data_IF_630472924171
#
_entry.id   IF_630472924171
#
_cell.length_a   1.000
_cell.length_b   1.000
_cell.length_c   1.000
_cell.angle_alpha   90.00
_cell.angle_beta   90.00
_cell.angle_gamma   90.00
#
_symmetry.space_group_name_H-M   'P 1'
#
loop_
_entity.id
_entity.type
_entity.pdbx_description
1 polymer ?
#
# COMPACT_ATOMS: atom_id res chain seq x y z
N UNK A 1 17.78 2.21 30.17
CA UNK A 1 18.42 1.75 28.75
C UNK A 1 17.58 1.73 27.59
N UNK A 2 16.54 0.84 27.70
CA UNK A 2 16.20 0.74 26.34
C UNK A 2 15.44 1.73 25.53
N UNK A 3 14.11 2.96 26.44
CA UNK A 3 14.01 4.31 25.90
C UNK A 3 15.16 4.92 25.27
N UNK A 4 16.24 4.67 25.76
CA UNK A 4 16.86 6.01 25.31
C UNK A 4 18.00 5.46 24.09
N UNK A 5 17.60 4.06 23.57
CA UNK A 5 18.22 3.64 22.28
C UNK A 5 16.86 3.69 21.58
N UNK A 6 15.88 3.29 21.57
CA UNK A 6 14.45 4.10 20.76
C UNK A 6 14.96 4.93 20.37
N UNK A 7 14.69 6.14 21.47
CA UNK A 7 15.13 7.55 20.98
C UNK A 7 15.90 7.95 20.00
N UNK A 8 17.22 7.16 20.72
CA UNK A 8 18.41 7.34 19.35
C UNK A 8 17.98 6.64 18.13
N UNK A 9 18.00 5.70 17.98
CA UNK A 9 17.16 5.08 16.53
C UNK A 9 16.11 5.52 16.10
N UNK A 10 15.12 6.33 16.49
CA UNK A 10 14.37 7.06 15.84
C UNK A 10 14.82 8.60 15.49
N UNK A 11 16.08 9.26 16.37
CA UNK A 11 16.66 10.13 15.61
C UNK A 11 17.21 10.08 15.01
N UNK A 12 18.04 8.91 14.76
CA UNK A 12 18.38 8.24 13.43
C UNK A 12 17.59 8.12 12.50
N UNK A 13 16.53 7.73 12.27
CA UNK A 13 15.76 7.64 10.94
C UNK A 13 15.14 8.79 10.57
N UNK A 14 15.35 10.40 11.52
CA UNK A 14 14.64 10.90 11.65
C UNK A 14 15.88 12.19 10.63
N UNK A 15 17.37 11.73 11.29
CA UNK A 15 17.91 11.91 10.17
C UNK A 15 18.86 11.74 8.62
N UNK A 16 18.41 10.18 8.57
CA UNK A 16 18.33 10.37 7.39
C UNK A 16 16.74 10.58 6.35
N UNK A 17 15.34 11.02 6.88
CA UNK A 17 14.79 11.42 6.43
C UNK A 17 14.99 13.23 5.67
N UNK A 18 16.03 14.27 6.40
CA UNK A 18 16.75 15.40 6.17
C UNK A 18 17.46 14.67 4.66
N UNK A 19 18.32 14.04 4.86
CA UNK A 19 18.99 13.58 3.20
C UNK A 19 17.91 13.38 2.13
N UNK A 20 18.26 14.15 0.98
CA UNK A 20 17.67 14.34 -0.38
C UNK A 20 17.51 12.99 -0.74
N UNK A 21 18.53 12.51 -1.59
CA UNK A 21 18.81 11.04 -1.58
C UNK A 21 18.06 9.96 -0.90
N UNK A 22 18.40 9.98 0.55
CA UNK A 22 17.71 8.77 0.81
C UNK A 22 16.20 8.98 1.05
N UNK A 23 15.43 10.44 1.59
CA UNK A 23 14.42 10.88 1.53
C UNK A 23 13.26 10.38 0.17
N UNK A 24 14.09 10.99 -0.77
CA UNK A 24 13.66 10.32 -2.46
C UNK A 24 13.50 8.81 -2.72
N UNK A 25 14.26 8.28 -2.16
CA UNK A 25 14.53 6.41 -1.98
C UNK A 25 13.58 6.02 -0.71
N UNK A 26 13.02 6.42 0.12
CA UNK A 26 12.88 5.75 1.17
C UNK A 26 11.89 6.81 1.97
N UNK A 27 11.72 7.67 1.83
CA UNK A 27 10.41 8.81 2.35
C UNK A 27 9.53 8.35 2.62
N UNK A 28 8.93 7.39 1.74
CA UNK A 28 7.42 6.57 1.82
C UNK A 28 7.40 5.39 3.09
N UNK A 29 8.50 4.94 3.10
CA UNK A 29 9.26 3.92 4.31
C UNK A 29 9.27 4.68 5.42
N UNK A 30 10.35 5.94 5.44
CA UNK A 30 9.88 6.76 6.64
C UNK A 30 8.81 7.06 7.46
N UNK A 31 7.85 7.82 6.57
CA UNK A 31 6.42 7.99 6.80
C UNK A 31 6.02 6.83 7.71
N UNK A 32 5.55 6.14 6.99
CA UNK A 32 4.62 5.03 7.68
C UNK A 32 5.29 4.55 8.45
N UNK A 33 6.55 4.39 8.63
CA UNK A 33 7.42 4.08 10.32
C UNK A 33 6.92 4.46 11.44
N UNK A 34 7.06 6.17 11.29
CA UNK A 34 7.06 6.82 12.43
C UNK A 34 5.10 6.77 12.40
N UNK A 35 4.62 6.95 11.47
CA UNK A 35 3.30 6.33 11.93
C UNK A 35 2.59 5.30 12.71
N UNK A 36 3.10 3.82 12.04
CA UNK A 36 2.70 2.70 12.86
C UNK A 36 3.35 3.05 14.18
N UNK A 37 4.31 3.80 14.37
CA UNK A 37 4.72 3.61 15.84
C UNK A 37 4.38 4.76 16.51
N UNK A 38 3.55 5.95 16.19
CA UNK A 38 2.84 6.69 16.65
C UNK A 38 1.37 5.98 17.23
N UNK A 39 1.14 4.59 16.73
CA UNK A 39 -0.25 4.17 16.79
C UNK A 39 0.06 2.83 17.65
N UNK A 40 1.51 2.23 17.89
CA UNK A 40 1.44 0.89 18.55
C UNK A 40 2.02 1.45 19.89
N UNK A 41 3.31 2.66 19.84
CA UNK A 41 4.13 3.02 21.15
C UNK A 41 3.29 3.51 22.45
N UNK A 42 3.71 3.35 23.58
CA UNK A 42 3.56 4.24 24.71
C UNK A 42 4.58 5.54 24.84
N UNK A 43 3.78 6.36 25.29
CA UNK A 43 4.80 7.92 25.42
C UNK A 43 5.93 7.16 26.23
N UNK A 44 6.75 8.54 25.68
CA UNK A 44 7.28 9.73 25.02
C UNK A 44 7.80 8.52 23.40
N UNK A 45 7.33 7.96 23.49
CA UNK A 45 8.36 7.38 22.06
C UNK A 45 6.95 7.58 21.20
N UNK A 46 5.37 7.48 21.34
CA UNK A 46 4.67 8.17 20.79
C UNK A 46 4.67 9.73 20.05
N UNK A 47 4.91 10.22 21.26
CA UNK A 47 5.08 12.13 20.87
C UNK A 47 5.88 12.38 20.13
N UNK A 48 7.36 11.50 20.24
CA UNK A 48 8.29 11.70 19.32
C UNK A 48 8.05 11.46 17.88
N UNK A 49 7.85 9.90 17.61
CA UNK A 49 7.53 9.84 16.66
C UNK A 49 6.30 10.53 15.73
N UNK A 50 5.44 11.30 16.41
CA UNK A 50 4.64 12.32 15.74
C UNK A 50 4.93 13.93 15.41
N UNK A 51 5.96 14.36 16.32
CA UNK A 51 6.71 15.34 16.33
C UNK A 51 8.17 15.25 14.82
N UNK A 52 8.12 14.09 14.32
CA UNK A 52 8.61 13.53 13.38
C UNK A 52 8.05 13.39 12.28
N UNK A 53 7.25 12.71 12.66
CA UNK A 53 6.32 12.75 11.23
C UNK A 53 5.49 13.62 11.06
N UNK A 54 5.32 15.18 11.57
CA UNK A 54 5.05 16.33 11.25
C UNK A 54 6.00 17.07 10.14
N UNK A 55 7.16 16.95 10.79
CA UNK A 55 8.44 17.63 9.71
C UNK A 55 8.37 16.78 8.25
N UNK A 56 8.86 15.39 8.32
CA UNK A 56 8.51 14.68 7.21
C UNK A 56 7.91 14.59 6.33
N UNK A 57 6.47 14.61 6.91
CA UNK A 57 5.33 15.34 5.60
C UNK A 57 4.98 16.31 5.13
N UNK A 58 5.65 17.62 6.04
CA UNK A 58 5.56 19.06 5.48
C UNK A 58 7.07 18.90 4.01
N UNK A 59 7.95 17.75 4.18
CA UNK A 59 8.91 17.56 2.67
C UNK A 59 8.65 16.98 1.89
N UNK A 60 7.67 15.60 2.16
CA UNK A 60 6.89 14.84 1.62
C UNK A 60 5.84 15.78 0.45
N UNK A 61 5.09 16.70 1.43
CA UNK A 61 4.47 17.90 0.10
C UNK A 61 4.99 18.44 -0.84
N UNK A 62 5.76 18.94 -0.26
CA UNK A 62 6.77 19.76 -1.09
C UNK A 62 7.37 18.95 -2.25
N UNK A 63 8.07 17.90 -1.69
CA UNK A 63 7.80 16.94 -2.99
C UNK A 63 7.63 16.46 -3.92
N UNK A 64 6.42 15.98 -3.56
CA UNK A 64 4.64 16.28 -4.07
C UNK A 64 4.53 17.43 -5.18
N UNK A 65 4.94 18.95 -4.33
CA UNK A 65 4.48 19.86 -5.44
C UNK A 65 5.33 20.49 -6.16
N UNK A 66 6.52 20.06 -5.89
CA UNK A 66 8.03 20.44 -6.93
C UNK A 66 7.87 19.21 -8.38
N UNK A 67 7.08 19.05 -8.47
CA UNK A 67 6.89 17.76 -9.61
C UNK A 67 7.47 16.57 -9.63
N UNK A 68 7.98 15.41 -9.01
CA UNK A 68 8.65 14.18 -8.55
C UNK A 68 7.49 13.72 -8.85
N UNK A 69 6.46 13.63 -8.67
CA UNK A 69 5.22 12.49 -9.25
C UNK A 69 4.91 12.84 -10.59
N UNK A 70 5.10 14.08 -10.72
CA UNK A 70 4.70 15.04 -12.38
C UNK A 70 5.85 14.93 -13.27
N UNK A 71 6.99 13.86 -13.12
CA UNK A 71 8.56 13.58 -13.81
C UNK A 71 8.29 11.99 -14.06
N UNK A 72 7.52 11.19 -13.36
CA UNK A 72 7.06 10.08 -13.91
C UNK A 72 5.91 10.01 -14.46
N UNK A 73 5.89 9.70 -15.76
CA UNK A 73 4.31 10.06 -16.62
C UNK A 73 3.32 8.74 -16.39
N UNK A 74 3.80 7.60 -16.45
CA UNK A 74 2.54 6.39 -15.57
C UNK A 74 3.38 5.73 -14.52
N UNK A 75 3.16 5.94 -13.13
CA UNK A 75 3.74 5.07 -11.85
C UNK A 75 3.21 2.88 -12.23
N UNK A 76 3.88 2.62 -11.58
CA UNK A 76 3.85 1.29 -11.00
C UNK A 76 2.81 0.82 -10.15
N UNK A 77 2.56 -0.43 -9.85
CA UNK A 77 1.27 -0.67 -9.20
C UNK A 77 2.18 -0.47 -7.52
N UNK A 78 3.02 -0.66 -7.44
CA UNK A 78 3.55 -0.50 -6.14
C UNK A 78 3.49 0.86 -6.03
N UNK A 79 3.96 1.51 -6.80
CA UNK A 79 3.91 2.96 -6.37
C UNK A 79 3.01 3.94 -6.17
N UNK A 80 1.43 3.03 -6.32
CA UNK A 80 0.04 3.28 -6.48
C UNK A 80 -0.22 3.07 -5.09
N UNK A 81 0.15 2.35 -5.02
CA UNK A 81 0.23 1.29 -3.22
C UNK A 81 0.80 2.26 -2.50
N UNK A 82 2.02 2.01 -2.74
CA UNK A 82 2.86 3.26 -1.43
C UNK A 82 2.16 4.52 -1.26
N UNK A 83 1.46 4.93 -2.15
CA UNK A 83 1.13 6.12 -2.34
C UNK A 83 0.06 6.42 -1.36
N UNK A 84 -0.88 5.26 -1.90
CA UNK A 84 -2.04 4.98 -0.70
C UNK A 84 -2.16 4.68 0.86
N UNK A 85 -0.72 4.09 1.03
CA UNK A 85 -0.79 4.14 2.49
C UNK A 85 -0.34 5.48 2.97
N UNK A 86 0.46 5.97 2.48
CA UNK A 86 1.05 7.54 3.10
C UNK A 86 -0.09 8.60 3.33
N UNK A 87 -0.88 8.47 2.09
CA UNK A 87 -2.01 9.32 2.24
C UNK A 87 -3.24 9.26 3.28
N UNK A 88 -3.31 7.68 3.48
CA UNK A 88 -4.03 7.12 4.71
C UNK A 88 -3.11 8.12 5.71
N UNK A 89 -2.14 7.45 5.99
CA UNK A 89 -1.61 7.76 7.33
C UNK A 89 -1.50 9.41 7.43
N UNK A 90 -1.38 9.66 6.52
CA UNK A 90 -1.23 11.93 6.51
C UNK A 90 -2.93 12.03 7.13
N UNK A 91 -3.55 11.47 6.60
CA UNK A 91 -5.17 12.04 6.73
C UNK A 91 -5.32 11.79 8.38
N UNK A 92 -5.03 10.44 8.63
CA UNK A 92 -5.26 9.80 10.04
C UNK A 92 -4.45 10.97 11.50
N UNK A 93 -3.42 11.39 11.13
CA UNK A 93 -2.76 12.44 11.91
C UNK A 93 -3.33 13.75 11.76
N UNK A 94 -3.62 14.53 10.37
CA UNK A 94 -4.06 15.56 10.37
C UNK A 94 -5.63 15.89 9.40
N UNK A 95 -6.62 16.56 9.78
CA UNK A 95 -7.66 16.51 9.20
C UNK A 95 -7.41 17.25 7.69
N UNK A 96 -6.41 18.11 7.95
CA UNK A 96 -6.42 19.28 7.20
C UNK A 96 -5.55 18.68 5.72
N UNK A 97 -6.22 17.28 5.44
CA UNK A 97 -5.09 16.55 4.16
C UNK A 97 -6.20 15.69 3.32
N UNK A 98 -7.02 16.83 2.46
CA UNK A 98 -7.69 16.25 1.80
C UNK A 98 -7.14 16.05 0.01
N UNK A 99 -5.98 15.17 0.16
CA UNK A 99 -5.08 14.72 -1.47
C UNK A 99 -5.51 14.24 -1.73
N UNK A 100 -6.43 13.36 -2.16
CA UNK A 100 -7.36 12.22 -3.21
C UNK A 100 -7.45 12.80 -4.26
N UNK A 101 -8.35 13.95 -4.67
CA UNK A 101 -8.41 14.38 -5.96
C UNK A 101 -7.25 14.81 -6.32
N UNK A 102 -6.59 15.62 -5.66
CA UNK A 102 -5.09 15.87 -6.47
C UNK A 102 -4.09 14.64 -6.81
N UNK A 103 -4.13 13.41 -5.83
CA UNK A 103 -2.93 12.40 -5.85
C UNK A 103 -3.55 11.72 -7.37
N UNK A 104 -4.94 11.59 -7.37
CA UNK A 104 -5.47 10.85 -8.58
C UNK A 104 -5.06 11.98 -10.20
N UNK A 105 -4.88 12.62 -9.94
CA UNK A 105 -4.24 13.20 -11.30
C UNK A 105 -2.94 13.30 -11.18
N UNK A 106 -2.57 12.93 -10.56
CA UNK A 106 -0.89 12.31 -10.45
C UNK A 106 -0.70 10.95 -10.56
N UNK A 107 -1.43 10.01 -10.57
CA UNK A 107 -1.55 8.28 -10.43
C UNK A 107 -2.17 8.40 -11.55
N UNK A 108 -2.89 9.14 -12.14
CA UNK A 108 -3.25 9.08 -13.75
C UNK A 108 -3.03 10.06 -14.32
N UNK A 109 -2.04 10.40 -14.62
CA UNK A 109 -1.02 11.53 -15.68
C UNK A 109 -0.85 10.54 -16.82
N UNK A 110 -1.50 11.31 -18.17
CA UNK A 110 -1.69 11.13 -19.20
C UNK A 110 -2.17 9.78 -19.12
N UNK A 111 -3.60 9.70 -19.75
CA UNK A 111 -4.85 9.22 -20.76
C UNK A 111 -5.07 10.56 -21.55
N UNK A 112 -4.46 10.99 -22.08
CA UNK A 112 -4.50 12.05 -23.07
C UNK A 112 -5.58 12.03 -24.08
N UNK A 113 -6.45 11.01 -23.52
CA UNK A 113 -7.67 10.33 -24.92
C UNK A 113 -8.95 10.72 -24.82
N UNK A 114 -9.54 10.84 -23.26
CA UNK A 114 -10.88 10.49 -23.06
C UNK A 114 -11.34 11.91 -23.41
N UNK A 115 -11.77 11.86 -24.97
CA UNK A 115 -12.36 12.98 -24.94
C UNK A 115 -14.31 12.91 -24.34
N UNK A 116 -14.75 12.19 -23.27
CA UNK A 116 -15.63 11.95 -22.74
C UNK A 116 -15.27 12.26 -20.77
N UNK A 117 -15.84 12.77 -20.13
CA UNK A 117 -15.75 13.51 -19.15
C UNK A 117 -15.72 11.99 -17.69
N UNK A 118 -15.45 11.02 -18.09
CA UNK A 118 -15.40 9.68 -17.10
C UNK A 118 -13.89 9.52 -16.52
N UNK A 119 -14.49 9.85 -15.01
CA UNK A 119 -12.84 10.53 -14.12
C UNK A 119 -12.40 8.52 -14.33
N UNK A 120 -10.84 8.48 -15.14
CA UNK A 120 -10.55 7.22 -15.81
C UNK A 120 -10.45 6.49 -13.89
N UNK A 121 -10.83 5.60 -13.71
CA UNK A 121 -10.82 4.49 -12.12
C UNK A 121 -9.51 3.89 -12.77
N UNK A 122 -8.96 3.12 -11.68
CA UNK A 122 -7.31 2.47 -11.81
C UNK A 122 -7.79 1.18 -11.87
N UNK A 123 -7.24 0.27 -12.69
CA UNK A 123 -7.80 -0.61 -12.73
C UNK A 123 -7.37 -1.71 -12.03
N UNK A 124 -8.21 -2.67 -11.32
CA UNK A 124 -7.91 -3.89 -10.06
C UNK A 124 -7.18 -4.60 -10.82
N UNK A 125 -7.07 -4.83 -12.27
CA UNK A 125 -6.30 -5.92 -12.58
C UNK A 125 -4.72 -6.35 -12.79
N UNK A 126 -4.24 -4.85 -13.31
CA UNK A 126 -3.32 -4.41 -12.67
C UNK A 126 -2.74 -3.86 -11.29
N UNK A 127 -3.53 -3.58 -10.28
CA UNK A 127 -3.00 -2.84 -9.18
C UNK A 127 -3.17 -4.71 -8.18
N UNK A 128 -4.17 -5.33 -8.36
CA UNK A 128 -4.11 -6.28 -7.65
C UNK A 128 -4.16 -7.92 -8.44
N UNK A 129 -4.44 -7.80 -9.84
CA UNK A 129 -4.36 -9.45 -10.20
C UNK A 129 -5.50 -9.79 -10.98
N UNK A 130 -6.58 -9.28 -10.22
CA UNK A 130 -8.23 -9.74 -10.30
C UNK A 130 -9.26 -8.92 -10.08
N UNK A 131 -10.58 -9.27 -10.48
CA UNK A 131 -11.32 -8.53 -9.96
C UNK A 131 -12.63 -9.04 -9.23
N UNK A 132 -12.88 -8.64 -8.41
CA UNK A 132 -13.97 -8.77 -7.26
C UNK A 132 -15.32 -9.10 -7.51
N UNK A 133 -15.46 -7.92 -8.72
CA UNK A 133 -17.07 -8.45 -8.88
C UNK A 133 -17.04 -9.39 -9.95
N UNK A 134 -15.89 -9.27 -10.87
CA UNK A 134 -16.31 -10.15 -12.11
C UNK A 134 -15.75 -11.70 -11.91
N UNK A 135 -15.06 -11.86 -10.70
CA UNK A 135 -15.02 -13.15 -10.41
C UNK A 135 -14.75 -13.65 -8.92
N UNK A 136 -14.59 -14.94 -8.39
CA UNK A 136 -14.22 -15.32 -7.30
C UNK A 136 -12.82 -15.22 -6.99
N UNK A 137 -12.31 -15.42 -5.13
CA UNK A 137 -11.26 -15.09 -4.99
C UNK A 137 -10.12 -16.40 -5.82
N UNK A 138 -9.03 -15.85 -7.04
CA UNK A 138 -8.89 -16.58 -7.62
C UNK A 138 -7.30 -16.90 -6.59
N UNK A 139 -6.73 -18.28 -6.98
CA UNK A 139 -5.46 -18.99 -6.65
C UNK A 139 -4.02 -19.47 -7.47
N UNK A 140 -4.36 -18.40 -8.66
CA UNK A 140 -3.05 -18.32 -9.63
C UNK A 140 -2.59 -16.70 -10.09
N UNK A 141 -2.96 -15.59 -9.22
CA UNK A 141 -2.33 -14.47 -9.45
C UNK A 141 -1.05 -14.30 -8.69
N UNK A 142 -0.09 -13.80 -9.23
CA UNK A 142 0.71 -13.80 -9.39
C UNK A 142 1.17 -12.41 -8.42
N UNK A 143 2.18 -12.52 -7.53
CA UNK A 143 2.65 -11.51 -6.57
C UNK A 143 3.59 -10.20 -8.06
N UNK A 144 3.66 -9.14 -7.29
CA UNK A 144 4.37 -8.04 -7.98
C UNK A 144 6.16 -8.76 -7.83
N UNK A 145 6.68 -8.62 -9.29
CA UNK A 145 8.04 -8.70 -9.63
C UNK A 145 8.79 -8.00 -8.77
N UNK A 146 9.68 -9.12 -7.39
CA UNK A 146 10.99 -8.12 -6.38
C UNK A 146 11.43 -7.13 -6.96
N UNK A 147 11.56 -7.24 -8.59
CA UNK A 147 12.47 -6.86 -9.18
C UNK A 147 12.35 -5.25 -9.81
N UNK A 148 11.31 -5.81 -10.55
CA UNK A 148 10.42 -4.59 -11.74
C UNK A 148 9.34 -4.25 -11.07
N UNK A 149 8.93 -4.53 -9.94
CA UNK A 149 7.56 -4.30 -9.47
C UNK A 149 6.26 -3.87 -10.67
N UNK A 150 6.84 -4.70 -11.67
CA UNK A 150 5.62 -4.91 -12.30
C UNK A 150 4.43 -6.19 -11.99
N UNK A 151 3.50 -6.47 -12.61
CA UNK A 151 2.81 -7.19 -12.24
C UNK A 151 2.98 -8.42 -13.24
N UNK A 152 3.06 -9.36 -13.46
CA UNK A 152 3.16 -10.72 -14.68
C UNK A 152 1.83 -10.85 -14.80
N UNK A 153 1.46 -11.83 -15.82
CA UNK A 153 -0.07 -12.61 -16.06
C UNK A 153 -0.43 -13.08 -15.00
N UNK A 154 -1.53 -13.62 -15.08
CA UNK A 154 -1.85 -14.87 -13.85
C UNK A 154 -1.20 -16.36 -14.44
N UNK A 155 -0.84 -17.05 -13.25
CA UNK A 155 -0.16 -18.20 -13.65
C UNK A 155 1.16 -18.62 -14.02
N UNK A 156 1.44 -17.36 -14.22
CA UNK A 156 3.11 -16.45 -14.81
C UNK A 156 4.23 -17.33 -13.77
N UNK A 157 5.47 -18.45 -13.82
CA UNK A 157 6.37 -18.75 -12.97
C UNK A 157 7.66 -17.30 -13.22
N UNK A 158 7.52 -17.04 -14.42
CA UNK A 158 8.51 -15.86 -14.60
C UNK A 158 7.71 -14.46 -14.79
N UNK A 159 8.73 -13.31 -14.80
CA UNK A 159 8.33 -12.40 -14.68
C UNK A 159 8.46 -11.97 -16.55
N UNK A 160 7.39 -11.67 -17.00
CA UNK A 160 7.01 -11.35 -18.55
C UNK A 160 8.59 -9.90 -19.39
N UNK A 161 8.53 -9.15 -17.61
CA UNK A 161 9.41 -7.86 -18.61
C UNK A 161 10.95 -8.15 -18.12
N UNK A 162 10.99 -8.70 -17.18
CA UNK A 162 12.60 -9.27 -16.30
C UNK A 162 12.85 -10.65 -16.73
N UNK A 163 12.52 -11.66 -16.90
CA UNK A 163 12.46 -12.96 -17.12
C UNK A 163 12.78 -13.53 -15.46
N UNK A 164 12.77 -13.11 -14.53
CA UNK A 164 13.30 -13.43 -13.01
C UNK A 164 11.74 -14.27 -11.97
N UNK A 165 12.07 -15.23 -11.82
CA UNK A 165 10.73 -16.01 -10.70
C UNK A 165 10.28 -15.58 -10.19
N UNK A 166 8.62 -15.67 -10.32
CA UNK A 166 7.55 -14.53 -9.81
C UNK A 166 6.77 -15.73 -8.80
N UNK A 167 6.30 -14.89 -7.58
CA UNK A 167 5.97 -16.32 -6.84
C UNK A 167 4.06 -15.75 -6.99
N UNK A 168 3.55 -17.12 -7.08
CA UNK A 168 2.12 -17.38 -7.24
C UNK A 168 1.37 -17.19 -6.01
N UNK A 169 0.54 -16.05 -5.30
CA UNK A 169 0.08 -15.46 -4.12
C UNK A 169 -1.46 -16.88 -3.51
N UNK A 170 -1.29 -16.90 -2.71
CA UNK A 170 -2.56 -17.62 -1.69
C UNK A 170 -3.71 -17.19 -2.06
N UNK A 171 -4.62 -17.79 -2.21
CA UNK A 171 -6.28 -16.95 -1.94
C UNK A 171 -6.45 -16.35 -0.66
N UNK A 172 -5.95 -16.31 0.21
CA UNK A 172 -5.68 -15.45 1.86
C UNK A 172 -5.01 -14.31 1.34
N UNK A 173 -3.80 -14.45 0.97
CA UNK A 173 -3.08 -13.43 0.78
C UNK A 173 -3.38 -12.03 -0.28
N UNK A 174 -4.11 -12.89 -1.39
CA UNK A 174 -4.95 -11.95 -2.58
C UNK A 174 -5.84 -11.13 -1.85
N UNK A 175 -6.57 -11.94 -1.42
CA UNK A 175 -7.99 -11.46 -0.73
C UNK A 175 -7.93 -10.20 0.45
N UNK A 176 -6.81 -10.40 1.29
CA UNK A 176 -5.72 -9.61 2.25
C UNK A 176 -5.42 -8.58 1.76
N UNK A 177 -4.46 -8.36 0.31
CA UNK A 177 -3.66 -7.54 0.22
C UNK A 177 -5.18 -6.61 -0.46
N UNK A 178 -5.63 -7.14 -1.23
CA UNK A 178 -7.10 -6.78 -2.30
C UNK A 178 -8.22 -5.96 -1.02
N UNK A 179 -8.12 -6.11 0.10
CA UNK A 179 -8.76 -5.65 0.85
C UNK A 179 -8.29 -4.69 1.94
N UNK A 180 -7.18 -4.45 2.24
CA UNK A 180 -6.36 -3.58 3.03
C UNK A 180 -6.20 -2.26 2.11
N UNK A 181 -5.50 -2.78 0.92
CA UNK A 181 -5.43 -1.90 -0.53
C UNK A 181 -6.57 -1.26 -0.64
N UNK A 182 -7.63 -1.76 -1.00
CA UNK A 182 -8.78 -0.58 -1.64
C UNK A 182 -9.37 -0.17 -0.09
N UNK A 183 -9.06 -0.49 1.16
CA UNK A 183 -9.48 0.33 1.98
C UNK A 183 -8.57 1.76 1.95
N UNK A 184 -7.16 1.59 2.06
CA UNK A 184 -6.34 2.35 2.15
C UNK A 184 -6.75 3.92 0.54
N UNK A 185 -6.72 2.76 -0.70
CA UNK A 185 -7.34 3.76 -1.92
C UNK A 185 -8.71 4.56 -1.61
N UNK A 186 -9.78 3.84 -1.16
CA UNK A 186 -11.25 4.94 -0.49
C UNK A 186 -10.73 5.79 0.24
N UNK A 187 -9.85 5.11 1.03
CA UNK A 187 -10.33 6.34 2.55
C UNK A 187 -8.98 7.42 1.83
N UNK A 188 -8.16 7.42 0.81
CA UNK A 188 -7.26 8.13 0.52
C UNK A 188 -8.22 9.07 -0.84
N UNK A 189 -8.74 8.54 -1.08
CA UNK A 189 -9.66 9.21 -2.30
C UNK A 189 -9.20 8.79 -3.66
N UNK A 190 -8.92 7.54 -3.70
CA UNK A 190 -8.02 7.12 -4.64
C UNK A 190 -9.60 6.03 -5.90
N UNK A 191 -9.97 6.59 -6.81
CA UNK A 191 -10.82 6.00 -7.18
C UNK A 191 -10.34 4.70 -8.20
N UNK A 192 -10.93 3.11 -7.31
CA UNK A 192 -10.37 2.18 -8.19
C UNK A 192 -12.12 1.55 -8.53
N UNK A 193 -11.87 0.65 -9.87
CA UNK A 193 -12.52 0.13 -10.54
C UNK A 193 -13.98 -1.12 -9.59
N UNK A 194 -13.00 -1.57 -8.38
CA UNK A 194 -14.14 -1.98 -7.20
C UNK A 194 -13.83 -1.13 -6.25
N UNK A 195 -14.81 -1.46 -5.13
CA UNK A 195 -15.16 -0.83 -4.10
C UNK A 195 -14.56 -1.81 -2.85
N UNK A 196 -14.15 -1.17 -1.71
CA UNK A 196 -13.95 -2.21 -0.81
C UNK A 196 -15.35 -3.44 -0.52
N UNK A 197 -16.27 -2.86 -1.03
CA UNK A 197 -17.44 -3.83 -0.52
C UNK A 197 -17.32 -4.43 -1.24
N UNK A 198 -17.09 -4.84 -2.57
CA UNK A 198 -16.94 -5.71 -3.64
C UNK A 198 -16.03 -6.83 -3.08
N UNK A 199 -14.69 -6.43 -2.68
CA UNK A 199 -13.80 -7.46 -1.94
C UNK A 199 -14.22 -8.05 -0.76
N UNK A 200 -14.95 -7.19 0.21
CA UNK A 200 -15.64 -8.29 1.43
C UNK A 200 -16.17 -8.75 1.32
N UNK A 201 -17.09 -8.54 0.14
CA UNK A 201 -18.15 -10.21 -0.02
C UNK A 201 -17.49 -11.05 -0.64
N UNK A 202 -16.57 -11.32 -0.59
CA UNK A 202 -15.53 -12.63 -0.50
C UNK A 202 -14.88 -13.24 0.65
N UNK A 203 -15.11 -12.78 1.80
CA UNK A 203 -14.34 -12.85 3.33
C UNK A 203 -15.28 -14.34 3.49
N UNK A 204 -16.90 -14.28 3.35
CA UNK A 204 -17.19 -16.23 4.17
C UNK A 204 -16.93 -17.25 3.31
N UNK A 205 -16.12 -17.30 2.09
CA UNK A 205 -15.76 -17.75 0.74
C UNK A 205 -14.31 -18.78 1.55
N UNK A 206 -13.78 -17.89 2.25
CA UNK A 206 -12.38 -18.24 3.07
C UNK A 206 -12.34 -18.98 4.33
N UNK A 207 -13.89 -19.09 4.64
CA UNK A 207 -14.39 -19.77 5.84
C UNK A 207 -15.04 -20.77 5.69
N UNK A 208 -14.93 -22.16 6.72
CA UNK A 208 -14.19 -22.03 8.36
C UNK A 208 -12.35 -21.65 8.16
N UNK A 209 -11.53 -21.65 9.40
CA UNK A 209 -10.17 -20.84 9.08
C UNK A 209 -9.99 -22.21 9.54
N UNK A 210 -8.72 -22.90 9.02
CA UNK A 210 -8.03 -24.49 9.22
C UNK A 210 -6.84 -24.41 9.71
N UNK A 211 -6.45 -25.37 10.93
CA UNK A 211 -5.93 -25.09 11.98
C UNK A 211 -4.18 -25.69 11.17
N UNK A 212 -2.44 -25.56 11.27
CA UNK A 212 -1.77 -25.97 11.07
C UNK A 212 -1.44 -27.48 10.00
N UNK A 213 -2.50 -28.08 10.47
CA UNK A 213 -2.26 -29.67 10.39
C UNK A 213 -3.05 -29.83 8.78
N UNK A 214 -3.86 -28.78 8.45
CA UNK A 214 -4.50 -29.14 7.57
C UNK A 214 -4.49 -28.31 6.15
N UNK A 215 -3.71 -27.18 6.28
CA UNK A 215 -3.20 -26.49 5.76
C UNK A 215 -1.15 -26.46 5.10
N UNK A 216 -0.97 -25.92 3.84
CA UNK A 216 0.25 -25.87 3.92
C UNK A 216 1.15 -25.06 4.95
N UNK A 217 1.96 -24.35 5.06
CA UNK A 217 2.54 -23.65 6.20
C UNK A 217 2.23 -22.31 5.52
N UNK A 218 2.94 -22.04 4.66
CA UNK A 218 2.73 -20.78 3.82
C UNK A 218 0.57 -20.19 3.57
N UNK A 219 -0.06 -21.10 3.35
CA UNK A 219 -1.18 -20.54 3.52
C UNK A 219 -1.85 -20.70 4.65
N UNK A 220 -1.13 -21.44 5.63
CA UNK A 220 -1.50 -20.93 6.99
C UNK A 220 -0.80 -19.69 8.17
N UNK A 221 -0.66 -19.34 7.65
CA UNK A 221 0.64 -17.81 7.86
C UNK A 221 0.10 -16.62 7.14
N UNK A 222 -0.50 -17.37 5.60
CA UNK A 222 -1.31 -16.20 5.45
C UNK A 222 -2.86 -15.83 5.84
N UNK A 223 -3.68 -16.74 6.29
CA UNK A 223 -4.84 -16.92 6.70
C UNK A 223 -4.26 -16.55 7.71
N UNK A 224 -3.66 -16.51 8.67
CA UNK A 224 -3.28 -16.26 10.20
C UNK A 224 -2.84 -14.09 10.17
N UNK A 225 -2.37 -13.77 8.86
CA UNK A 225 -2.27 -12.60 8.97
C UNK A 225 -3.85 -12.05 8.39
N UNK A 226 -4.19 -12.55 7.30
CA UNK A 226 -6.07 -12.52 6.77
C UNK A 226 -7.12 -12.03 8.04
N UNK A 227 -6.92 -12.65 9.29
CA UNK A 227 -7.96 -12.89 10.57
C UNK A 227 -6.98 -12.06 11.95
N UNK A 228 -5.82 -11.00 11.53
CA UNK A 228 -5.50 -10.76 12.42
C UNK A 228 -5.46 -8.88 11.56
N UNK A 229 -5.45 -8.81 10.25
CA UNK A 229 -6.26 -7.61 10.18
C UNK A 229 -7.47 -7.61 10.30
N UNK A 230 -8.84 -8.60 10.17
CA UNK A 230 -9.72 -7.94 11.30
C UNK A 230 -10.05 -7.75 12.30
N UNK A 231 -9.31 -8.41 13.26
CA UNK A 231 -9.14 -8.40 14.78
C UNK A 231 -9.06 -6.99 15.04
N UNK A 232 -8.48 -6.37 14.55
CA UNK A 232 -7.70 -5.07 14.81
C UNK A 232 -8.49 -3.95 14.87
N UNK A 233 -9.72 -4.04 14.32
CA UNK A 233 -10.68 -3.11 14.29
C UNK A 233 -11.08 -2.05 15.98
#
# INVERSE_FOLDING_TARGET
MRLKAICKGLGFIYSVSKDETAFNTFGNDIIQCFYDLSKTSPEPIRRLSLQYLEVVKKKWINVLQSGYWKARENPDPQEVLDAAIILYSLQCISSDVEFGSELQKYVIADSSESKYGSKTRISVIDLFGWNAREESIPSNVVDLCTSCHKRSPRRSTQCRFCGKEVVVITPFRALSNSLIYSFYCQTAGIELECSYDDYLRWLPSLRPYKSPKELPWRHFVDQCYLVRCWDGS
#
